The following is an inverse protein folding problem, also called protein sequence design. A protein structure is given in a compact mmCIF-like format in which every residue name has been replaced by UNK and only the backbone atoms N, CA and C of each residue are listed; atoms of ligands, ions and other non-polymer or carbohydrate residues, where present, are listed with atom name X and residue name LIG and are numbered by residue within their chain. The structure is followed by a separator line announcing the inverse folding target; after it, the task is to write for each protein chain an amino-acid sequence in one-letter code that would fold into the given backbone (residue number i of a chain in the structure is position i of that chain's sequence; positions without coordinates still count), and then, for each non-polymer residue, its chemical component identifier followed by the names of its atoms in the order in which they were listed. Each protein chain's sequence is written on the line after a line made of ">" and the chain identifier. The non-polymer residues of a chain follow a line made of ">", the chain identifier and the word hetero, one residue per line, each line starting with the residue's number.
data_IF_384866981829
#
_entry.id   IF_384866981829
#
_cell.length_a   1.000
_cell.length_b   1.000
_cell.length_c   1.000
_cell.angle_alpha   90.00
_cell.angle_beta   90.00
_cell.angle_gamma   90.00
#
_symmetry.space_group_name_H-M   'P 1'
#
loop_
_entity.id
_entity.type
_entity.pdbx_description
1 polymer ?
#
# COMPACT_ATOMS: atom_id res chain seq x y z
N UNK A 1 -13.88 6.50 -8.60
CA UNK A 1 -13.81 7.08 -7.04
C UNK A 1 -11.97 7.07 -7.00
N UNK A 2 -11.38 8.04 -7.64
CA UNK A 2 -9.77 8.06 -7.40
C UNK A 2 -9.78 8.63 -5.34
N UNK A 3 -9.56 7.42 -4.68
CA UNK A 3 -8.82 7.28 -3.58
C UNK A 3 -7.29 7.89 -3.51
N UNK A 4 -6.69 8.73 -3.74
CA UNK A 4 -5.48 9.11 -3.88
C UNK A 4 -4.09 8.49 -3.17
N UNK A 5 -3.48 9.33 -2.51
CA UNK A 5 -2.14 8.80 -2.20
C UNK A 5 -2.80 8.33 -0.64
N UNK A 6 -2.27 6.70 -0.16
CA UNK A 6 -2.09 6.53 1.59
C UNK A 6 -0.69 6.45 1.71
N UNK A 7 -0.31 6.83 2.64
CA UNK A 7 0.65 7.05 2.98
C UNK A 7 0.98 6.13 4.62
N UNK A 8 2.12 5.42 4.51
CA UNK A 8 2.11 4.08 5.52
C UNK A 8 3.69 4.33 5.76
N UNK A 9 4.07 3.41 6.85
CA UNK A 9 5.66 3.28 7.41
C UNK A 9 5.84 4.04 8.35
N UNK A 10 6.85 3.93 9.01
CA UNK A 10 7.86 5.16 9.93
C UNK A 10 8.04 6.49 9.26
N UNK A 11 8.47 6.31 7.81
CA UNK A 11 8.76 7.47 6.70
C UNK A 11 7.66 8.23 6.77
N UNK A 12 6.14 8.03 6.90
CA UNK A 12 5.06 8.63 7.09
C UNK A 12 4.92 9.61 7.72
N UNK A 13 5.33 9.60 8.85
CA UNK A 13 5.47 10.45 10.33
C UNK A 13 6.79 11.44 10.27
N UNK A 14 7.38 11.63 9.02
CA UNK A 14 8.13 12.77 8.76
C UNK A 14 7.33 13.84 8.86
N UNK A 15 7.65 14.99 9.24
CA UNK A 15 6.74 15.97 9.75
C UNK A 15 6.71 17.08 8.26
N UNK A 16 5.30 17.22 7.56
CA UNK A 16 5.41 17.77 6.15
C UNK A 16 5.25 16.92 4.78
N UNK A 17 6.11 15.52 5.17
CA UNK A 17 5.98 14.16 4.11
C UNK A 17 4.53 14.35 3.25
N UNK A 18 3.50 14.60 3.24
CA UNK A 18 2.88 14.06 3.14
C UNK A 18 2.14 15.55 2.41
N UNK A 19 2.67 16.50 2.78
CA UNK A 19 1.87 17.66 1.95
C UNK A 19 3.54 18.06 0.71
N UNK A 20 4.68 17.41 1.19
CA UNK A 20 5.39 17.77 0.05
C UNK A 20 5.08 16.53 -1.25
N UNK A 21 4.48 15.63 -0.92
CA UNK A 21 3.89 14.59 -1.71
C UNK A 21 2.62 15.19 -2.90
N UNK A 22 1.74 15.63 -1.73
CA UNK A 22 0.33 16.60 -2.51
C UNK A 22 0.60 17.38 -3.42
N UNK A 23 2.15 18.31 -2.80
CA UNK A 23 2.62 19.43 -3.82
C UNK A 23 3.12 18.98 -5.32
N UNK A 24 3.71 18.16 -4.87
CA UNK A 24 4.43 17.55 -6.07
C UNK A 24 3.23 17.03 -7.11
N UNK A 25 3.05 16.21 -6.74
CA UNK A 25 1.75 15.16 -7.41
C UNK A 25 0.70 15.50 -7.88
N UNK A 26 0.07 17.03 -7.41
CA UNK A 26 -0.80 17.48 -7.07
C UNK A 26 -2.32 16.31 -6.71
N UNK A 27 -1.93 15.13 -6.02
CA UNK A 27 -2.88 14.23 -5.68
C UNK A 27 -3.08 14.35 -4.16
N UNK A 28 -4.68 14.38 -3.87
CA UNK A 28 -4.53 14.02 -2.36
C UNK A 28 -3.46 13.10 -1.63
N UNK A 29 -3.27 13.35 -0.69
CA UNK A 29 -2.54 12.54 0.10
C UNK A 29 -2.71 12.23 1.48
N UNK A 30 -3.14 11.09 1.96
CA UNK A 30 -2.91 11.25 3.36
C UNK A 30 -2.16 10.09 4.26
N UNK A 31 -2.26 10.23 5.58
CA UNK A 31 -1.25 9.33 6.25
C UNK A 31 -2.06 8.02 6.79
N UNK A 32 -2.26 6.86 6.81
CA UNK A 32 -2.95 5.58 7.05
C UNK A 32 -3.28 5.58 9.11
N UNK A 33 -4.31 5.23 9.43
CA UNK A 33 -4.52 5.59 10.36
C UNK A 33 -3.56 4.80 11.97
N UNK A 34 -2.82 3.70 11.22
CA UNK A 34 -2.11 3.35 12.18
C UNK A 34 -0.83 2.64 11.16
N UNK A 35 -0.02 3.89 10.43
CA UNK A 35 0.82 3.87 9.71
C UNK A 35 2.20 2.35 10.14
N UNK A 36 2.28 2.64 11.30
CA UNK A 36 3.28 1.84 11.91
C UNK A 36 3.31 -0.06 11.57
N UNK A 37 2.11 -0.21 12.11
CA UNK A 37 1.28 -1.28 12.15
C UNK A 37 0.69 -2.02 10.86
N UNK A 38 0.39 -1.15 9.64
CA UNK A 38 -0.29 -1.35 8.08
C UNK A 38 0.92 -2.87 7.74
N UNK A 39 2.03 -2.84 7.93
CA UNK A 39 2.66 -3.89 7.23
C UNK A 39 2.43 -5.15 8.15
N UNK A 40 2.53 -5.18 9.17
CA UNK A 40 2.27 -6.30 10.35
C UNK A 40 0.84 -6.97 9.84
N UNK A 41 -0.09 -5.92 9.88
CA UNK A 41 -1.71 -5.93 9.90
C UNK A 41 -2.29 -6.39 8.81
N UNK A 42 -1.48 -6.14 7.69
CA UNK A 42 -1.15 -6.31 6.11
C UNK A 42 -0.95 -7.73 5.76
N UNK A 43 0.10 -7.90 6.07
CA UNK A 43 0.45 -9.29 5.62
C UNK A 43 -0.22 -10.17 6.74
N UNK A 44 -1.06 -10.33 8.27
CA UNK A 44 -1.82 -10.94 9.06
C UNK A 44 -3.03 -11.29 7.92
N UNK A 45 -3.89 -10.14 7.54
CA UNK A 45 -4.88 -10.46 6.94
C UNK A 45 -4.40 -11.35 5.25
N UNK A 46 -3.44 -11.12 4.19
CA UNK A 46 -2.75 -11.80 4.04
C UNK A 46 -2.94 -13.58 3.84
N UNK A 47 -2.39 -13.75 5.27
CA UNK A 47 -2.21 -14.96 5.23
C UNK A 47 -3.53 -15.56 5.69
N UNK A 48 -4.55 -15.00 6.02
CA UNK A 48 -6.44 -15.53 6.10
C UNK A 48 -6.77 -16.05 4.43
N UNK A 49 -6.19 -15.23 3.67
CA UNK A 49 -6.39 -15.16 2.20
C UNK A 49 -5.54 -16.03 1.33
N UNK A 50 -4.39 -16.73 2.11
CA UNK A 50 -2.82 -17.30 1.56
C UNK A 50 -3.64 -18.16 0.09
N UNK A 51 -4.51 -19.08 -0.15
CA UNK A 51 -4.55 -19.75 -0.89
C UNK A 51 -5.30 -18.92 -2.30
N UNK A 52 -6.10 -17.95 -1.82
CA UNK A 52 -6.72 -16.96 -3.26
C UNK A 52 -5.29 -16.16 -3.78
N UNK A 53 -4.17 -15.60 -2.50
CA UNK A 53 -3.18 -14.82 -3.27
C UNK A 53 -1.76 -15.86 -4.10
N UNK A 54 -2.07 -17.38 -3.81
CA UNK A 54 -1.21 -18.64 -4.39
C UNK A 54 -2.03 -18.85 -5.97
N UNK A 55 -3.04 -18.06 -5.81
CA UNK A 55 -3.54 -18.63 -7.39
C UNK A 55 -3.53 -17.12 -8.14
N UNK A 56 -3.26 -16.37 -7.33
CA UNK A 56 -3.28 -15.25 -8.51
C UNK A 56 -1.81 -14.86 -7.96
N UNK A 57 -0.66 -15.27 -7.79
CA UNK A 57 0.39 -15.47 -7.64
C UNK A 57 0.69 -16.53 -9.10
N UNK A 58 0.12 -17.65 -9.05
CA UNK A 58 0.86 -18.50 -9.93
C UNK A 58 0.03 -18.19 -11.66
N UNK A 59 -1.24 -17.36 -11.12
CA UNK A 59 -1.66 -16.68 -12.63
C UNK A 59 -0.64 -15.42 -13.14
N UNK A 60 -0.21 -14.90 -12.28
CA UNK A 60 0.68 -14.08 -12.61
C UNK A 60 2.55 -14.46 -13.36
N UNK A 61 2.85 -15.56 -12.70
CA UNK A 61 3.80 -16.34 -13.28
C UNK A 61 3.69 -16.65 -14.54
N UNK A 62 2.56 -17.04 -14.71
CA UNK A 62 1.88 -17.71 -16.27
C UNK A 62 1.56 -16.67 -17.40
N UNK A 63 1.73 -15.36 -16.82
CA UNK A 63 1.27 -14.18 -18.06
C UNK A 63 2.46 -12.92 -17.69
N UNK A 64 3.29 -13.58 -17.62
CA UNK A 64 5.13 -12.85 -17.61
C UNK A 64 5.32 -12.31 -19.45
N UNK A 65 5.14 -11.39 -19.50
CA UNK A 65 5.90 -10.74 -20.44
C UNK A 65 6.81 -11.89 -21.51
N UNK A 66 5.78 -12.49 -22.36
CA UNK A 66 6.04 -12.57 -23.85
C UNK A 66 5.39 -13.84 -24.64
#
# INVERSE_FOLDING_TARGET
>A
MDRGIVMTGGGALLDGLDRLIKEETGIPTYIADDPLACVALGTGKALDSLSNIEDSLTTLKKGGIA
#
